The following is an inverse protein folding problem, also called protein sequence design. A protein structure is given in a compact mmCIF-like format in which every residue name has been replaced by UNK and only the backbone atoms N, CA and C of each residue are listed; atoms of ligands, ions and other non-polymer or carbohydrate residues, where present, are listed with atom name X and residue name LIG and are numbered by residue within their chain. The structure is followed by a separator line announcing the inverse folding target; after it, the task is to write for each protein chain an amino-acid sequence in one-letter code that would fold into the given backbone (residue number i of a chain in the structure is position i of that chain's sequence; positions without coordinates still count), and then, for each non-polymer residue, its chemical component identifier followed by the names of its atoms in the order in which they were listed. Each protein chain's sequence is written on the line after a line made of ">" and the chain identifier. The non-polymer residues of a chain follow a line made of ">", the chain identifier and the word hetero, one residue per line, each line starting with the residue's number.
data_IF_952047875124
#
_entry.id   IF_952047875124
#
_cell.length_a   1.000
_cell.length_b   1.000
_cell.length_c   1.000
_cell.angle_alpha   90.00
_cell.angle_beta   90.00
_cell.angle_gamma   90.00
#
_symmetry.space_group_name_H-M   'P 1'
#
loop_
_entity.id
_entity.type
_entity.pdbx_description
1 polymer ?
#
# COMPACT_ATOMS: atom_id res chain seq x y z
N UNK A 1 -17.32 -0.16 58.15
CA UNK A 1 -15.11 -0.95 57.60
C UNK A 1 -14.88 0.42 56.96
N UNK A 2 -13.87 1.04 57.81
CA UNK A 2 -13.26 2.55 57.46
C UNK A 2 -12.08 2.30 56.18
N UNK A 3 -11.67 3.30 55.43
CA UNK A 3 -10.62 3.90 54.94
C UNK A 3 -9.43 2.80 55.34
N UNK A 4 -8.79 2.85 53.90
CA UNK A 4 -7.16 2.81 53.70
C UNK A 4 -7.00 3.30 52.77
N UNK A 5 -6.75 4.70 52.29
CA UNK A 5 -5.82 5.29 51.24
C UNK A 5 -4.69 4.51 50.92
N UNK A 6 -3.97 4.56 49.87
CA UNK A 6 -2.76 4.12 49.29
C UNK A 6 -3.10 4.51 47.56
N UNK A 7 -3.45 6.14 47.39
CA UNK A 7 -2.39 6.91 46.34
C UNK A 7 -1.33 7.42 46.40
N UNK A 8 -0.46 6.56 45.90
CA UNK A 8 0.62 7.17 45.44
C UNK A 8 0.82 8.23 44.78
N UNK A 9 0.10 9.52 45.04
CA UNK A 9 0.45 10.62 44.40
C UNK A 9 1.75 10.29 44.22
N UNK A 10 2.50 10.40 43.06
CA UNK A 10 3.84 11.00 42.96
C UNK A 10 3.79 12.41 43.12
N UNK A 11 4.22 12.99 43.91
CA UNK A 11 4.28 14.21 44.02
C UNK A 11 5.49 14.77 43.22
N UNK A 12 5.87 15.67 41.73
CA UNK A 12 7.08 16.20 41.39
C UNK A 12 7.38 17.13 42.35
N UNK A 13 8.11 17.23 43.09
CA UNK A 13 8.64 19.04 43.05
C UNK A 13 9.31 19.54 41.92
N UNK A 14 8.23 20.61 41.66
CA UNK A 14 8.86 21.60 40.82
C UNK A 14 9.48 22.60 40.96
N UNK A 15 10.54 22.84 41.15
CA UNK A 15 11.74 23.75 40.65
C UNK A 15 11.61 25.36 40.65
N UNK A 16 11.44 25.96 41.58
CA UNK A 16 10.46 27.33 41.22
C UNK A 16 11.82 28.54 40.90
N UNK A 17 12.69 27.85 40.07
CA UNK A 17 12.71 29.02 38.92
C UNK A 17 12.84 28.54 37.61
N UNK A 18 12.36 27.66 36.56
CA UNK A 18 11.66 27.95 35.59
C UNK A 18 11.73 28.95 34.59
N UNK A 19 12.39 30.14 34.23
CA UNK A 19 11.91 31.24 33.67
C UNK A 19 11.43 31.05 32.63
N UNK A 20 10.10 31.50 32.20
CA UNK A 20 8.93 31.57 31.45
C UNK A 20 9.44 31.74 30.05
N UNK A 21 9.23 31.22 29.08
CA UNK A 21 9.41 31.23 27.38
C UNK A 21 8.85 29.30 27.40
N UNK A 22 7.65 29.45 27.60
CA UNK A 22 7.01 28.44 26.94
C UNK A 22 7.05 27.98 25.12
N UNK A 23 7.20 26.45 24.83
CA UNK A 23 5.80 25.91 24.48
C UNK A 23 5.32 24.40 25.73
N UNK A 24 4.35 24.82 25.88
CA UNK A 24 3.93 23.84 26.76
C UNK A 24 4.47 22.15 26.17
N UNK A 25 4.66 21.41 27.08
CA UNK A 25 5.34 20.54 26.09
C UNK A 25 3.45 19.42 25.84
N UNK A 26 3.59 18.99 24.73
CA UNK A 26 2.68 18.48 23.70
C UNK A 26 2.12 16.97 25.08
N UNK A 27 1.85 16.95 25.72
CA UNK A 27 1.81 16.10 26.97
C UNK A 27 0.14 15.15 26.60
N UNK A 28 -0.91 15.93 26.43
CA UNK A 28 -2.45 15.46 26.08
C UNK A 28 -3.02 15.69 24.59
N UNK A 29 -2.34 15.66 23.54
CA UNK A 29 -2.93 14.87 22.20
C UNK A 29 -2.97 13.59 22.79
N UNK A 30 -3.99 12.47 23.52
CA UNK A 30 -3.46 11.20 23.96
C UNK A 30 -4.10 10.36 22.99
N UNK A 31 -3.10 9.81 21.85
CA UNK A 31 -3.15 8.59 20.90
C UNK A 31 -4.17 7.74 21.39
N UNK A 32 -5.62 7.61 21.82
CA UNK A 32 -6.46 7.31 22.42
C UNK A 32 -7.02 6.09 21.75
N UNK A 33 -6.33 5.39 20.64
CA UNK A 33 -6.39 4.59 19.45
C UNK A 33 -5.40 4.08 19.07
N UNK A 34 -4.01 3.73 20.04
CA UNK A 34 -3.36 2.39 19.65
C UNK A 34 -3.97 1.01 20.05
N UNK A 35 -5.01 0.48 19.08
CA UNK A 35 -5.03 -0.90 19.08
C UNK A 35 -4.11 -1.01 18.90
N UNK A 36 -2.73 -1.90 19.50
CA UNK A 36 -2.32 -3.01 18.97
C UNK A 36 -2.46 -4.70 18.11
N UNK A 37 -2.12 -4.52 16.64
CA UNK A 37 -2.64 -5.36 16.10
C UNK A 37 -2.08 -6.69 16.87
N UNK A 38 -3.37 -7.69 17.13
CA UNK A 38 -2.27 -8.79 18.05
C UNK A 38 -2.91 -9.96 17.33
N UNK A 39 -1.88 -10.21 16.26
CA UNK A 39 -1.83 -11.44 15.57
C UNK A 39 -2.37 -12.97 16.23
N UNK A 40 -0.98 -12.79 17.46
CA UNK A 40 -1.39 -14.13 18.18
C UNK A 40 -3.27 -14.16 18.71
N UNK A 41 -3.62 -13.10 19.21
CA UNK A 41 -4.91 -13.66 18.95
C UNK A 41 -5.73 -13.91 18.18
N UNK A 42 -5.70 -13.18 16.86
CA UNK A 42 -6.13 -13.50 15.49
C UNK A 42 -5.64 -14.68 14.88
N UNK A 43 -4.94 -15.21 15.37
CA UNK A 43 -4.21 -16.47 14.30
C UNK A 43 -4.78 -17.28 15.66
N UNK A 44 -4.91 -17.13 17.28
CA UNK A 44 -6.14 -18.21 17.70
C UNK A 44 -7.17 -18.10 17.27
N UNK A 45 -7.87 -17.33 17.11
CA UNK A 45 -9.67 -17.10 16.87
C UNK A 45 -9.31 -18.06 15.05
N UNK A 46 -8.59 -17.39 14.45
CA UNK A 46 -8.84 -18.30 13.05
C UNK A 46 -8.53 -19.57 12.93
N UNK A 47 -7.75 -20.84 13.63
CA UNK A 47 -7.24 -21.79 14.19
C UNK A 47 -9.00 -22.24 15.00
N UNK A 48 -9.36 -21.80 15.69
CA UNK A 48 -10.82 -22.04 16.43
C UNK A 48 -11.67 -22.31 15.00
N UNK A 49 -11.92 -21.23 14.25
CA UNK A 49 -12.63 -21.25 12.91
C UNK A 49 -12.38 -22.62 12.56
N UNK A 50 -11.16 -22.65 11.49
CA UNK A 50 -11.06 -23.54 11.01
C UNK A 50 -11.41 -25.49 11.41
N UNK A 51 -11.04 -25.64 12.54
CA UNK A 51 -11.81 -26.82 13.41
C UNK A 51 -12.84 -26.75 13.48
N UNK A 52 -13.73 -25.71 13.58
CA UNK A 52 -15.31 -25.77 13.01
C UNK A 52 -15.92 -26.29 11.63
N UNK A 53 -15.25 -25.40 10.82
CA UNK A 53 -15.64 -25.59 9.42
C UNK A 53 -15.24 -26.88 9.00
N UNK A 54 -13.79 -27.66 9.30
CA UNK A 54 -13.47 -28.63 8.88
C UNK A 54 -14.62 -29.74 9.56
N UNK A 55 -14.89 -29.91 10.54
CA UNK A 55 -16.04 -30.65 11.04
C UNK A 55 -17.66 -30.58 10.09
N UNK A 56 -17.45 -29.86 9.58
CA UNK A 56 -18.94 -29.48 8.72
C UNK A 56 -18.54 -30.09 7.41
N UNK A 57 -17.27 -29.67 6.78
CA UNK A 57 -17.11 -29.68 5.70
C UNK A 57 -16.61 -30.83 5.00
N UNK A 58 -17.30 -32.55 5.58
CA UNK A 58 -16.60 -33.48 5.24
C UNK A 58 -18.16 -34.04 4.35
N UNK A 59 -18.96 -33.48 3.62
CA UNK A 59 -19.97 -34.14 3.07
C UNK A 59 -20.29 -33.23 1.67
N UNK A 60 -19.44 -32.77 1.11
CA UNK A 60 -19.43 -32.27 -0.28
C UNK A 60 -18.46 -32.11 -1.05
N UNK A 61 -18.70 -32.23 -2.79
CA UNK A 61 -17.59 -31.68 -3.88
C UNK A 61 -17.29 -30.12 -3.48
N UNK A 62 -18.04 -29.72 -3.07
CA UNK A 62 -17.69 -27.79 -3.30
C UNK A 62 -16.69 -27.72 -2.07
N UNK A 63 -16.69 -28.56 -0.94
CA UNK A 63 -15.72 -28.35 0.06
C UNK A 63 -14.40 -28.69 -0.28
N UNK A 64 -14.41 -29.21 -1.28
CA UNK A 64 -12.95 -29.70 -2.13
C UNK A 64 -12.38 -27.97 -2.81
N UNK A 65 -12.98 -27.96 -4.29
CA UNK A 65 -12.43 -26.55 -4.73
C UNK A 65 -12.52 -25.47 -3.79
N UNK A 66 -13.48 -25.20 -2.70
CA UNK A 66 -13.25 -24.44 -1.47
C UNK A 66 -12.08 -24.59 -0.63
N UNK A 67 -11.48 -25.75 -0.53
CA UNK A 67 -10.11 -25.87 0.04
C UNK A 67 -9.01 -25.81 -0.89
N UNK A 68 -9.13 -26.06 -2.16
CA UNK A 68 -8.22 -25.21 -2.96
C UNK A 68 -7.46 -23.84 -2.87
N UNK A 69 -8.87 -23.25 -2.70
CA UNK A 69 -9.03 -21.44 -3.14
C UNK A 69 -8.76 -20.99 -1.96
N UNK A 70 -8.86 -21.57 -0.36
CA UNK A 70 -8.02 -21.11 0.57
C UNK A 70 -6.98 -21.43 0.69
N UNK A 71 -6.24 -23.01 0.49
CA UNK A 71 -4.90 -22.96 0.32
C UNK A 71 -4.04 -22.25 -0.52
N UNK A 72 -4.82 -21.81 -1.37
CA UNK A 72 -4.24 -20.75 -2.81
C UNK A 72 -4.30 -19.17 -2.71
N UNK A 73 -5.09 -18.81 -1.46
CA UNK A 73 -5.39 -17.55 -1.69
C UNK A 73 -4.39 -16.82 -1.20
N UNK A 74 -3.28 -17.28 -0.68
CA UNK A 74 -1.66 -16.35 -0.39
C UNK A 74 -1.37 -15.89 -1.76
N UNK A 75 -1.40 -16.75 -2.86
CA UNK A 75 -0.70 -16.44 -4.15
C UNK A 75 -1.37 -15.55 -4.72
N UNK A 76 -2.57 -16.13 -4.77
CA UNK A 76 -3.57 -15.04 -5.47
C UNK A 76 -3.58 -13.70 -5.35
N UNK A 77 -3.19 -13.10 -3.64
CA UNK A 77 -3.28 -11.90 -3.50
C UNK A 77 -1.57 -11.62 -3.52
N UNK A 78 -0.89 -12.49 -3.89
CA UNK A 78 0.44 -11.58 -4.23
C UNK A 78 0.38 -11.51 -5.43
N UNK A 79 0.02 -12.14 -6.66
CA UNK A 79 -0.39 -12.03 -8.03
C UNK A 79 -1.10 -10.51 -8.38
N UNK A 80 -2.22 -10.66 -7.61
CA UNK A 80 -3.30 -9.09 -8.01
C UNK A 80 -1.94 -8.00 -7.07
N UNK A 81 -1.21 -7.78 -5.78
CA UNK A 81 -0.21 -7.19 -5.88
C UNK A 81 0.63 -6.28 -6.76
N UNK A 82 1.24 -7.77 -7.03
CA UNK A 82 2.49 -7.85 -8.05
C UNK A 82 1.72 -7.06 -9.30
N UNK A 83 0.80 -7.73 -9.66
CA UNK A 83 -0.16 -6.83 -11.63
C UNK A 83 -0.30 -5.76 -10.67
N UNK A 84 -0.75 -5.27 -9.83
CA UNK A 84 -0.85 -3.79 -9.56
C UNK A 84 -0.05 -2.50 -9.57
N UNK A 85 1.31 -2.94 -8.98
CA UNK A 85 2.33 -2.43 -8.91
C UNK A 85 2.74 -2.27 -9.65
N UNK A 86 3.06 -3.56 -10.70
CA UNK A 86 3.71 -3.51 -11.87
C UNK A 86 2.97 -2.44 -13.20
N UNK A 87 1.75 -2.58 -13.05
CA UNK A 87 0.42 -1.44 -14.07
C UNK A 87 1.13 -0.01 -13.40
N UNK A 88 1.43 0.06 -12.32
CA UNK A 88 1.88 1.73 -11.74
C UNK A 88 3.09 1.90 -12.14
N UNK A 89 3.73 0.33 -12.19
CA UNK A 89 5.47 1.17 -12.79
C UNK A 89 5.33 1.25 -14.14
N UNK A 90 4.56 0.26 -15.24
CA UNK A 90 4.38 0.76 -16.06
C UNK A 90 3.74 1.81 -16.79
N UNK A 91 3.14 2.53 -15.91
CA UNK A 91 2.21 3.49 -16.57
C UNK A 91 3.27 4.73 -15.65
N UNK A 92 4.10 4.54 -15.11
CA UNK A 92 5.59 5.64 -14.63
C UNK A 92 6.38 6.04 -16.21
N UNK A 93 7.02 4.60 -16.62
CA UNK A 93 7.50 4.43 -17.22
C UNK A 93 7.46 4.84 -18.91
N UNK A 94 6.31 4.45 -18.74
CA UNK A 94 5.57 5.27 -20.07
C UNK A 94 5.30 7.28 -19.98
N UNK A 95 4.82 7.72 -18.88
CA UNK A 95 4.80 8.65 -18.53
C UNK A 95 5.87 9.29 -18.60
N UNK A 96 7.72 9.35 -18.13
CA UNK A 96 8.30 9.94 -18.21
C UNK A 96 9.14 9.71 -19.69
N UNK A 97 9.06 8.60 -20.19
CA UNK A 97 9.37 8.39 -21.61
C UNK A 97 8.81 9.73 -22.34
N UNK A 98 7.54 9.75 -22.23
CA UNK A 98 6.39 10.76 -23.03
C UNK A 98 7.13 12.34 -22.92
N UNK A 99 6.91 12.25 -21.35
CA UNK A 99 7.41 13.82 -20.85
C UNK A 99 9.11 14.36 -21.11
N UNK A 100 9.31 13.31 -21.11
CA UNK A 100 10.97 13.66 -21.73
C UNK A 100 11.11 13.84 -23.59
N UNK A 101 10.19 13.51 -24.57
CA UNK A 101 9.81 13.59 -25.39
C UNK A 101 9.09 15.15 -25.76
N UNK A 102 8.38 15.41 -25.15
CA UNK A 102 7.82 16.40 -25.35
C UNK A 102 8.37 18.27 -25.16
N UNK A 103 9.77 18.15 -24.30
CA UNK A 103 10.63 19.04 -24.63
C UNK A 103 11.82 19.30 -26.27
N UNK A 104 11.41 18.00 -26.81
CA UNK A 104 12.16 17.95 -28.36
C UNK A 104 11.28 18.12 -29.57
N UNK A 105 9.76 18.17 -28.99
CA UNK A 105 8.74 18.07 -30.08
C UNK A 105 7.68 17.39 -30.06
N UNK A 106 6.59 17.52 -30.85
CA UNK A 106 5.47 16.55 -30.38
C UNK A 106 4.57 16.09 -32.10
N UNK A 107 4.57 15.02 -31.62
CA UNK A 107 4.37 14.32 -33.09
C UNK A 107 3.17 14.10 -33.54
N UNK A 108 2.89 15.16 -35.14
CA UNK A 108 2.07 15.60 -35.26
C UNK A 108 0.64 14.66 -35.63
N UNK A 109 1.10 13.24 -35.78
CA UNK A 109 -0.06 12.23 -36.07
C UNK A 109 -1.17 11.79 -34.93
N UNK A 110 -0.09 11.69 -33.94
CA UNK A 110 -0.22 11.42 -32.54
C UNK A 110 -0.04 11.88 -31.10
N UNK A 111 -0.51 12.90 -30.58
CA UNK A 111 0.26 13.47 -29.34
C UNK A 111 1.07 12.64 -27.96
N UNK A 112 0.41 11.28 -28.03
CA UNK A 112 0.43 11.02 -27.11
C UNK A 112 1.22 9.39 -27.35
N UNK A 113 2.28 9.51 -28.70
CA UNK A 113 3.59 8.23 -28.73
C UNK A 113 4.72 8.97 -28.58
N UNK A 114 5.67 7.92 -27.53
CA UNK A 114 7.06 8.70 -27.97
C UNK A 114 7.55 8.91 -29.01
N UNK A 115 8.36 9.22 -29.15
CA UNK A 115 9.41 9.82 -31.11
C UNK A 115 9.89 8.34 -31.43
N UNK A 116 10.34 7.16 -30.82
CA UNK A 116 10.63 6.12 -31.33
C UNK A 116 9.36 5.10 -31.94
N UNK A 117 8.37 5.49 -31.17
CA UNK A 117 7.26 4.55 -31.39
C UNK A 117 6.52 5.69 -32.88
N UNK A 118 6.92 6.98 -32.65
CA UNK A 118 6.39 8.22 -34.10
C UNK A 118 7.34 7.71 -35.17
N UNK A 119 8.43 7.53 -35.47
CA UNK A 119 9.24 7.42 -36.64
C UNK A 119 9.55 5.40 -36.77
N UNK A 120 9.07 4.74 -36.19
CA UNK A 120 8.59 3.62 -36.38
C UNK A 120 7.86 3.53 -38.03
N UNK A 121 6.25 4.19 -37.69
CA UNK A 121 5.62 4.41 -38.76
C UNK A 121 5.83 5.06 -39.56
N UNK A 122 6.84 5.70 -39.43
CA UNK A 122 7.28 7.01 -40.70
C UNK A 122 8.28 6.01 -41.67
N UNK A 123 9.51 5.24 -41.13
CA UNK A 123 10.11 4.15 -41.87
C UNK A 123 9.78 3.85 -42.90
N UNK A 124 8.72 3.60 -43.16
CA UNK A 124 7.75 2.30 -44.12
C UNK A 124 7.84 3.39 -45.43
N UNK A 125 7.51 4.48 -44.95
CA UNK A 125 6.64 5.42 -46.38
C UNK A 125 8.24 5.84 -46.88
N UNK A 126 9.10 5.31 -47.67
CA UNK A 126 10.05 5.91 -48.71
C UNK A 126 10.59 7.21 -48.57
N UNK A 127 11.79 7.19 -48.62
CA UNK A 127 13.07 8.25 -49.24
C UNK A 127 13.13 8.71 -47.47
N UNK A 128 14.33 8.95 -47.55
CA UNK A 128 15.55 9.82 -47.17
C UNK A 128 15.10 10.26 -45.54
N UNK A 129 16.01 9.54 -44.84
CA UNK A 129 16.84 10.06 -43.84
C UNK A 129 17.41 11.22 -43.20
N UNK A 130 16.18 12.17 -42.96
CA UNK A 130 16.55 13.54 -42.50
C UNK A 130 15.64 14.01 -41.63
N UNK A 131 14.27 13.94 -41.41
CA UNK A 131 13.37 14.80 -40.60
C UNK A 131 12.16 13.88 -40.11
N UNK A 132 11.90 13.01 -39.32
CA UNK A 132 11.28 12.72 -38.05
C UNK A 132 11.39 14.08 -37.30
N UNK A 133 10.34 15.00 -37.96
CA UNK A 133 10.43 16.07 -37.01
C UNK A 133 9.39 15.63 -35.93
N UNK A 134 9.44 15.45 -35.02
CA UNK A 134 8.56 15.34 -33.65
C UNK A 134 7.91 16.81 -33.72
#
# INVERSE_FOLDING_TARGET
>A
MKEDDADTSVSYDVPANLDCEEPLPIVLSQYEDFHTIDWQRDLARDRLRHKFIKKKNRESMTSCITGLVDAGSGWICVLFVGLTAGVVAGLVDISTRWMSDLKEGVCPDAFWFDREHCCWSANDTLFYGDKCNA
#
